data_IF_733460775632
#
_entry.id   IF_733460775632
#
_cell.length_a   1.000
_cell.length_b   1.000
_cell.length_c   1.000
_cell.angle_alpha   90.00
_cell.angle_beta   90.00
_cell.angle_gamma   90.00
#
_symmetry.space_group_name_H-M   'P 1'
#
loop_
_entity.id
_entity.type
_entity.pdbx_description
1 polymer ?
#
# COMPACT_ATOMS: atom_id res chain seq x y z
N UNK A 1 -29.37 -9.05 -0.83
CA UNK A 1 -27.95 -9.27 -1.28
C UNK A 1 -27.30 -9.89 -0.28
N UNK A 2 -27.39 -10.99 -0.93
CA UNK A 2 -26.22 -12.42 0.50
C UNK A 2 -25.15 -11.20 0.97
N UNK A 3 -24.55 -10.87 2.08
CA UNK A 3 -23.99 -10.02 2.95
C UNK A 3 -22.24 -10.98 2.94
N UNK A 4 -21.17 -10.65 2.49
CA UNK A 4 -19.91 -11.52 2.63
C UNK A 4 -19.55 -11.40 3.69
N UNK A 5 -19.10 -12.70 4.34
CA UNK A 5 -18.86 -12.84 6.22
C UNK A 5 -17.26 -12.09 6.07
N UNK A 6 -16.49 -11.31 7.27
CA UNK A 6 -15.14 -10.87 7.17
C UNK A 6 -14.93 -11.43 8.12
N UNK A 7 -13.71 -11.74 8.14
CA UNK A 7 -12.82 -11.96 9.41
C UNK A 7 -11.71 -10.90 9.23
N UNK A 8 -10.86 -10.35 10.67
CA UNK A 8 -9.72 -9.00 10.45
C UNK A 8 -8.68 -10.26 11.12
N UNK A 9 -7.79 -10.62 10.45
CA UNK A 9 -6.51 -10.97 11.45
C UNK A 9 -5.23 -9.67 11.56
N UNK A 10 -5.13 -10.12 13.12
CA UNK A 10 -4.03 -8.88 13.61
C UNK A 10 -4.83 -7.46 13.77
N UNK A 11 -5.25 -7.54 15.09
CA UNK A 11 -5.31 -6.36 15.64
C UNK A 11 -4.65 -5.17 16.36
N UNK A 12 -3.74 -5.10 15.63
CA UNK A 12 -2.89 -3.71 15.95
C UNK A 12 -3.63 -2.16 15.35
N UNK A 13 -3.12 -1.25 15.21
CA UNK A 13 -3.47 0.09 14.70
C UNK A 13 -4.69 -0.32 13.47
N UNK A 14 -3.90 -0.82 12.53
CA UNK A 14 -4.76 -0.77 11.43
C UNK A 14 -5.90 -1.98 11.36
N UNK A 15 -5.80 -3.09 11.57
CA UNK A 15 -6.71 -4.05 11.85
C UNK A 15 -7.68 -4.11 12.63
N UNK A 16 -7.47 -3.43 13.69
CA UNK A 16 -8.66 -2.75 14.61
C UNK A 16 -9.34 -1.47 13.98
N UNK A 17 -9.21 -0.65 13.10
CA UNK A 17 -9.22 0.66 12.17
C UNK A 17 -10.60 -0.30 11.39
N UNK A 18 -10.04 -1.69 10.86
CA UNK A 18 -10.34 -1.92 9.56
C UNK A 18 -11.65 -3.17 9.97
N UNK A 19 -11.81 -3.55 11.20
CA UNK A 19 -12.38 -4.41 11.79
C UNK A 19 -13.64 -3.54 12.21
N UNK A 20 -13.53 -2.18 12.44
CA UNK A 20 -14.20 -1.11 12.89
C UNK A 20 -14.75 -0.47 11.40
N UNK A 21 -14.55 -0.50 10.42
CA UNK A 21 -15.03 0.35 9.29
C UNK A 21 -15.61 -1.19 8.40
N UNK A 22 -15.41 -2.48 8.42
CA UNK A 22 -16.41 -3.33 8.11
C UNK A 22 -17.92 -3.68 8.82
N UNK A 23 -17.53 -3.55 10.61
CA UNK A 23 -18.88 -3.73 11.11
C UNK A 23 -19.68 -2.57 10.91
N UNK A 24 -19.51 -0.98 10.47
CA UNK A 24 -19.85 0.25 10.60
C UNK A 24 -20.43 0.87 9.49
N UNK A 25 -19.94 0.77 8.28
CA UNK A 25 -19.34 1.28 6.80
C UNK A 25 -19.09 0.78 5.56
N UNK A 26 -18.97 -0.05 5.71
CA UNK A 26 -18.81 -1.32 4.18
C UNK A 26 -20.04 -1.85 4.24
N UNK A 27 -21.02 -1.74 3.17
CA UNK A 27 -22.01 -2.29 2.74
C UNK A 27 -21.58 -3.83 2.24
N UNK A 28 -22.60 -4.88 2.22
CA UNK A 28 -22.44 -5.73 1.41
C UNK A 28 -21.48 -7.17 2.61
N UNK A 29 -21.04 -6.11 3.49
CA UNK A 29 -20.14 -7.02 4.66
C UNK A 29 -20.31 -7.41 5.46
N UNK A 30 -20.44 -8.34 6.42
CA UNK A 30 -20.87 -8.37 7.69
C UNK A 30 -19.19 -8.88 8.62
N UNK A 31 -18.72 -8.12 9.48
CA UNK A 31 -17.89 -8.18 10.74
C UNK A 31 -18.79 -9.70 11.15
N UNK A 32 -17.96 -11.21 11.27
CA UNK A 32 -17.95 -12.08 11.71
C UNK A 32 -16.69 -12.07 12.74
N UNK A 33 -15.84 -12.39 12.74
CA UNK A 33 -14.33 -12.77 13.63
C UNK A 33 -13.58 -11.68 13.29
N UNK A 34 -13.01 -11.25 15.00
CA UNK A 34 -11.75 -10.72 14.84
C UNK A 34 -10.57 -11.74 15.50
N UNK A 35 -9.13 -11.61 14.73
CA UNK A 35 -8.20 -12.70 15.42
C UNK A 35 -7.05 -11.92 15.68
N UNK A 36 -6.61 -11.98 16.83
CA UNK A 36 -5.61 -11.76 17.53
C UNK A 36 -4.64 -13.19 18.06
N UNK A 37 -3.16 -13.21 18.06
CA UNK A 37 -2.44 -14.38 19.33
C UNK A 37 -2.67 -13.55 20.90
N UNK A 38 -2.90 -12.43 20.66
CA UNK A 38 -3.04 -11.80 22.09
C UNK A 38 -4.57 -12.07 22.63
N UNK A 39 -4.92 -13.15 23.45
CA UNK A 39 -6.18 -13.47 24.07
C UNK A 39 -6.80 -12.16 24.16
N UNK A 40 -6.31 -11.75 25.08
CA UNK A 40 -6.96 -10.19 25.72
C UNK A 40 -7.59 -9.02 24.66
N UNK A 41 -6.65 -8.65 23.50
CA UNK A 41 -6.61 -8.20 22.58
C UNK A 41 -7.93 -8.44 21.63
N UNK A 42 -8.20 -9.98 21.07
CA UNK A 42 -9.20 -10.72 20.41
C UNK A 42 -10.36 -10.54 20.98
N UNK A 43 -10.51 -10.72 22.64
CA UNK A 43 -11.91 -10.87 23.38
C UNK A 43 -11.87 -9.44 22.97
N UNK A 44 -11.68 -8.42 23.33
CA UNK A 44 -11.97 -6.58 23.96
C UNK A 44 -12.92 -6.23 22.38
N UNK A 45 -11.89 -6.51 21.57
CA UNK A 45 -12.58 -6.27 20.06
C UNK A 45 -13.71 -6.45 19.67
N UNK A 46 -13.30 -8.08 19.26
CA UNK A 46 -14.53 -8.76 19.26
C UNK A 46 -15.86 -8.36 20.30
N UNK A 47 -15.79 -8.04 21.68
CA UNK A 47 -16.87 -7.68 22.21
C UNK A 47 -17.66 -6.15 22.08
N UNK A 48 -16.02 -5.22 21.66
CA UNK A 48 -16.87 -4.05 21.32
C UNK A 48 -17.65 -4.21 19.72
N UNK A 49 -16.86 -4.69 19.01
CA UNK A 49 -18.17 -4.70 17.24
C UNK A 49 -18.71 -6.15 17.29
N UNK A 50 -18.80 -7.10 18.14
CA UNK A 50 -20.19 -7.51 18.67
C UNK A 50 -19.90 -9.03 17.06
N UNK A 51 -18.34 -9.18 17.35
CA UNK A 51 -17.89 -10.10 16.56
C UNK A 51 -16.97 -11.42 17.51
N UNK A 52 -17.33 -12.64 16.50
CA UNK A 52 -16.36 -13.90 17.44
C UNK A 52 -15.17 -13.63 17.49
N UNK A 53 -14.48 -13.87 18.42
CA UNK A 53 -13.14 -13.29 19.30
C UNK A 53 -11.92 -15.00 18.93
N UNK A 54 -11.01 -14.78 18.01
CA UNK A 54 -10.75 -16.18 17.96
C UNK A 54 -8.26 -15.41 17.65
N UNK A 55 -8.58 -16.60 18.15
CA UNK A 55 -6.58 -16.53 18.64
C UNK A 55 -5.70 -17.05 17.53
N UNK A 56 -6.20 -17.55 16.97
CA UNK A 56 -5.67 -18.38 15.37
C UNK A 56 -6.43 -17.79 14.42
N UNK A 57 -5.50 -17.86 13.20
CA UNK A 57 -6.44 -17.70 12.02
C UNK A 57 -6.69 -18.88 11.29
N UNK A 58 -6.94 -20.18 11.58
CA UNK A 58 -7.20 -21.42 11.75
C UNK A 58 -8.37 -21.60 11.62
N UNK A 59 -9.19 -20.88 13.39
CA UNK A 59 -10.42 -21.01 13.90
C UNK A 59 -11.10 -19.85 12.68
N UNK A 60 -10.65 -19.07 12.12
CA UNK A 60 -11.40 -18.20 10.95
C UNK A 60 -11.74 -18.81 10.14
N UNK A 61 -10.86 -19.33 9.21
CA UNK A 61 -10.94 -20.02 8.00
C UNK A 61 -11.51 -21.37 7.87
N UNK A 62 -11.79 -21.72 8.95
CA UNK A 62 -12.70 -23.09 8.82
C UNK A 62 -14.19 -22.26 9.61
N UNK A 63 -14.51 -21.18 9.80
CA UNK A 63 -15.71 -20.85 10.24
C UNK A 63 -16.35 -20.45 8.98
N UNK A 64 -17.41 -21.28 8.24
CA UNK A 64 -18.19 -21.30 7.37
C UNK A 64 -18.83 -19.81 7.12
N UNK A 65 -18.85 -18.77 7.85
CA UNK A 65 -19.38 -17.94 7.84
C UNK A 65 -18.71 -16.97 6.84
N UNK A 66 -17.57 -17.27 7.23
CA UNK A 66 -16.83 -16.15 6.90
C UNK A 66 -16.26 -16.57 4.93
N UNK A 67 -16.56 -15.53 4.06
CA UNK A 67 -15.88 -15.88 2.92
C UNK A 67 -14.46 -14.65 2.54
N UNK A 68 -14.35 -13.26 3.52
CA UNK A 68 -13.25 -12.65 2.82
C UNK A 68 -12.03 -12.99 4.52
N UNK A 69 -11.23 -12.91 4.42
CA UNK A 69 -10.05 -12.64 5.23
C UNK A 69 -9.20 -11.31 5.52
N UNK A 70 -9.49 -10.11 6.36
CA UNK A 70 -8.47 -9.42 5.88
C UNK A 70 -7.21 -9.41 6.25
N UNK A 71 -5.97 -9.18 6.12
CA UNK A 71 -5.11 -9.63 7.19
C UNK A 71 -4.14 -7.82 7.49
N UNK A 72 -4.39 -8.14 8.74
CA UNK A 72 -3.31 -6.40 8.89
C UNK A 72 -2.44 -6.93 10.17
N UNK A 73 -1.87 -7.97 10.15
CA UNK A 73 -0.14 -8.48 10.53
C UNK A 73 0.58 -8.15 10.21
N UNK A 74 2.03 -8.59 10.91
CA UNK A 74 3.37 -7.81 10.97
C UNK A 74 3.54 -8.63 9.38
N UNK A 75 3.97 -7.93 8.29
CA UNK A 75 4.46 -8.72 7.10
C UNK A 75 4.62 -9.36 6.75
N UNK A 76 5.61 -9.98 7.76
CA UNK A 76 6.45 -11.51 7.55
C UNK A 76 5.25 -12.89 7.50
N UNK A 77 4.47 -12.22 8.48
CA UNK A 77 3.18 -13.07 8.02
C UNK A 77 2.21 -13.56 6.82
N UNK A 78 2.15 -12.45 6.33
CA UNK A 78 1.18 -11.96 5.23
C UNK A 78 0.84 -13.53 4.00
N UNK A 79 2.30 -13.68 3.83
CA UNK A 79 2.64 -14.66 2.74
C UNK A 79 1.79 -15.98 3.50
N UNK A 80 2.19 -16.52 4.37
CA UNK A 80 2.24 -17.73 5.05
C UNK A 80 0.41 -17.87 5.56
N UNK A 81 0.13 -16.72 6.02
CA UNK A 81 -1.58 -16.61 6.29
C UNK A 81 -2.61 -16.18 5.39
N UNK A 82 -2.15 -15.15 3.82
CA UNK A 82 -2.85 -15.53 2.80
C UNK A 82 -2.72 -16.78 1.94
N UNK A 83 -1.89 -17.89 1.95
CA UNK A 83 -1.68 -18.95 1.31
C UNK A 83 -2.73 -19.65 2.23
N UNK A 84 -2.77 -20.04 3.27
CA UNK A 84 -3.91 -20.62 4.00
C UNK A 84 -5.01 -20.40 4.18
N UNK A 85 -5.12 -18.44 3.87
CA UNK A 85 -6.79 -18.37 4.14
C UNK A 85 -7.28 -19.01 2.24
N UNK A 86 -6.45 -18.58 1.59
CA UNK A 86 -6.83 -18.78 0.05
C UNK A 86 -6.96 -20.56 -0.17
N UNK A 87 -5.89 -20.93 0.84
CA UNK A 87 -6.24 -22.92 0.40
C UNK A 87 -7.69 -23.33 0.81
N UNK A 88 -7.90 -22.67 2.07
CA UNK A 88 -9.84 -22.71 3.13
C UNK A 88 -10.81 -21.92 1.65
N UNK A 89 -10.24 -21.40 0.42
CA UNK A 89 -11.43 -20.63 -0.71
C UNK A 89 -12.07 -19.68 -0.03
N UNK A 90 -10.97 -18.77 1.13
CA UNK A 90 -11.14 -17.55 1.66
C UNK A 90 -11.09 -16.41 0.68
N UNK A 91 -11.33 -15.56 -0.03
CA UNK A 91 -11.29 -14.21 -0.76
C UNK A 91 -9.87 -13.49 0.28
N UNK A 92 -9.17 -12.97 -0.10
CA UNK A 92 -7.97 -12.11 1.15
C UNK A 92 -7.54 -10.62 0.67
N UNK A 93 -7.97 -10.01 1.27
CA UNK A 93 -7.11 -8.40 1.11
C UNK A 93 -5.87 -8.23 1.96
N UNK A 94 -4.78 -7.85 2.20
CA UNK A 94 -3.59 -7.64 2.77
C UNK A 94 -3.39 -6.68 3.01
N UNK A 95 -3.14 -6.24 4.05
CA UNK A 95 -1.87 -5.02 4.24
C UNK A 95 -0.56 -4.88 3.22
N UNK A 96 -0.19 -3.32 3.19
CA UNK A 96 1.11 -3.37 2.26
C UNK A 96 2.40 -3.63 3.14
N UNK A 97 3.18 -3.80 2.72
CA UNK A 97 3.59 -5.14 1.50
C UNK A 97 2.98 -6.10 1.77
N UNK A 98 2.54 -6.98 0.04
CA UNK A 98 1.60 -7.91 0.55
C UNK A 98 2.68 -9.35 1.35
N UNK A 99 3.79 -8.98 1.14
CA UNK A 99 5.05 -9.43 0.97
C UNK A 99 6.07 -9.04 1.00
N UNK A 100 7.23 -9.69 2.27
CA UNK A 100 8.47 -9.52 2.18
C UNK A 100 9.58 -9.66 1.09
N UNK A 101 9.03 -10.89 -0.01
CA UNK A 101 10.04 -11.22 -1.42
C UNK A 101 9.16 -11.43 -2.52
N UNK A 102 9.78 -10.99 -3.39
CA UNK A 102 9.00 -11.16 -4.78
C UNK A 102 8.39 -12.72 -5.13
N UNK A 103 9.39 -13.58 -4.09
CA UNK A 103 8.73 -15.56 -4.62
C UNK A 103 7.28 -14.97 -3.91
N UNK A 104 7.42 -14.62 -2.76
CA UNK A 104 6.19 -14.57 -1.79
C UNK A 104 5.01 -14.26 -2.63
N UNK A 105 5.15 -13.23 -3.05
CA UNK A 105 4.19 -12.28 -3.66
C UNK A 105 3.38 -13.12 -4.98
N UNK A 106 4.46 -13.57 -5.95
CA UNK A 106 4.16 -14.78 -7.18
C UNK A 106 3.30 -15.73 -6.46
N UNK A 107 3.67 -16.58 -5.64
CA UNK A 107 2.68 -17.50 -4.68
C UNK A 107 1.60 -17.23 -4.78
N UNK A 108 1.32 -15.59 -3.88
CA UNK A 108 -0.05 -15.71 -3.51
C UNK A 108 -0.81 -15.37 -4.40
N UNK A 109 -0.35 -14.78 -6.00
CA UNK A 109 -1.02 -14.55 -6.88
C UNK A 109 -1.18 -15.90 -8.05
N UNK A 110 -0.57 -16.81 -7.77
CA UNK A 110 -0.55 -18.02 -8.82
C UNK A 110 -1.33 -19.05 -7.79
N UNK A 111 -1.64 -18.76 -6.77
CA UNK A 111 -2.41 -19.35 -5.41
C UNK A 111 -4.03 -18.70 -5.89
N UNK A 112 -4.11 -17.40 -5.84
CA UNK A 112 -5.33 -16.75 -5.65
C UNK A 112 -6.12 -17.07 -7.42
N UNK A 113 -4.93 -16.69 -8.25
CA UNK A 113 -5.87 -17.23 -9.65
C UNK A 113 -5.91 -18.81 -9.33
N UNK A 114 -5.37 -19.76 -9.27
CA UNK A 114 -5.66 -21.55 -9.09
C UNK A 114 -6.98 -21.71 -8.44
N UNK A 115 -6.92 -20.65 -7.71
CA UNK A 115 -8.37 -21.27 -7.02
C UNK A 115 -9.29 -20.35 -6.80
N UNK A 116 -9.73 -19.27 -8.11
CA UNK A 116 -10.30 -18.60 -8.47
C UNK A 116 -10.99 -16.98 -7.33
N UNK A 117 -10.19 -16.96 -6.64
CA UNK A 117 -10.28 -15.96 -5.37
C UNK A 117 -9.93 -14.94 -5.31
N UNK A 118 -10.70 -13.64 -4.74
CA UNK A 118 -9.92 -12.27 -4.92
C UNK A 118 -8.88 -12.09 -4.20
N UNK A 119 -7.08 -11.64 -4.37
CA UNK A 119 -6.03 -10.95 -3.45
C UNK A 119 -6.18 -9.15 -3.95
N UNK A 120 -6.44 -8.75 -3.10
CA UNK A 120 -6.07 -7.62 -2.95
C UNK A 120 -5.38 -6.75 -2.21
N UNK A 121 -4.51 -5.98 -2.33
CA UNK A 121 -3.35 -4.92 -1.51
C UNK A 121 -3.95 -3.90 -1.16
N UNK A 122 -3.69 -3.56 -0.21
CA UNK A 122 -4.14 -2.34 0.65
C UNK A 122 -3.31 -0.99 0.50
N UNK A 123 -3.30 -0.63 -1.10
CA UNK A 123 -3.44 0.95 -1.42
C UNK A 123 -3.95 2.18 -1.54
N UNK A 124 -4.35 2.28 -0.84
CA UNK A 124 -5.79 3.17 -0.31
C UNK A 124 -5.51 4.70 -0.80
N UNK A 125 -4.25 4.85 -1.17
CA UNK A 125 -3.92 5.90 -1.64
C UNK A 125 -4.77 6.62 -2.80
N UNK A 126 -4.51 4.99 -3.56
CA UNK A 126 -5.47 5.47 -4.90
C UNK A 126 -6.74 5.52 -5.00
N UNK A 127 -7.51 5.80 -4.01
CA UNK A 127 -9.08 5.98 -3.94
C UNK A 127 -9.30 7.56 -3.16
N UNK A 128 -8.12 8.22 -3.43
CA UNK A 128 -8.39 9.51 -2.86
C UNK A 128 -9.02 10.74 -4.24
N UNK A 129 -9.72 11.60 -3.66
CA UNK A 129 -10.06 12.23 -5.04
C UNK A 129 -8.74 13.21 -6.28
N UNK A 130 -7.99 13.59 -5.10
CA UNK A 130 -6.92 14.42 -5.85
C UNK A 130 -6.25 12.96 -7.40
N UNK A 131 -5.86 11.46 -6.58
CA UNK A 131 -5.57 10.38 -7.77
C UNK A 131 -6.30 10.46 -8.70
N UNK A 132 -7.69 10.44 -8.30
CA UNK A 132 -8.79 9.98 -9.38
C UNK A 132 -8.70 11.11 -10.09
N UNK A 133 -8.76 12.20 -9.75
CA UNK A 133 -9.17 13.65 -10.43
C UNK A 133 -7.87 13.64 -11.64
N UNK A 134 -6.25 13.35 -11.25
CA UNK A 134 -4.90 12.89 -12.04
C UNK A 134 -4.94 11.64 -12.56
N UNK A 135 -5.72 10.86 -12.31
CA UNK A 135 -5.64 9.75 -13.15
C UNK A 135 -6.60 9.81 -14.60
N UNK A 136 -7.74 10.87 -14.30
CA UNK A 136 -8.65 11.26 -15.40
C UNK A 136 -8.06 11.99 -16.33
N UNK A 137 -7.29 13.09 -15.85
CA UNK A 137 -6.17 14.27 -16.65
C UNK A 137 -5.59 13.41 -17.60
N UNK A 138 -4.58 12.31 -17.13
CA UNK A 138 -3.77 11.24 -18.03
C UNK A 138 -4.60 10.78 -18.66
N UNK A 139 -5.43 9.82 -18.78
CA UNK A 139 -6.41 9.19 -19.74
C UNK A 139 -7.08 10.20 -21.00
N UNK A 140 -7.77 11.28 -20.60
CA UNK A 140 -8.20 12.15 -21.32
C UNK A 140 -7.23 12.60 -22.26
N UNK A 141 -5.62 12.76 -21.96
CA UNK A 141 -4.72 13.06 -22.74
C UNK A 141 -4.89 15.00 -22.57
N UNK A 142 -5.06 15.23 -21.53
CA UNK A 142 -5.03 16.77 -21.14
C UNK A 142 -3.49 17.57 -20.35
N UNK A 143 -2.73 16.21 -19.83
CA UNK A 143 -1.31 16.11 -20.16
C UNK A 143 -0.52 16.14 -21.00
N UNK A 144 -1.12 16.00 -22.53
CA UNK A 144 -0.55 15.07 -23.45
C UNK A 144 0.62 13.95 -23.25
N UNK A 145 1.55 13.69 -23.97
CA UNK A 145 2.58 12.83 -23.52
C UNK A 145 3.82 13.09 -22.23
N UNK A 146 3.36 12.13 -21.39
CA UNK A 146 4.28 12.05 -20.14
C UNK A 146 5.86 11.77 -20.79
N UNK A 147 6.29 13.01 -20.19
CA UNK A 147 7.83 12.58 -20.13
C UNK A 147 8.48 12.63 -18.69
N UNK A 148 7.96 13.20 -17.66
CA UNK A 148 8.30 13.17 -15.98
C UNK A 148 7.40 12.85 -14.79
N UNK A 149 7.65 12.02 -14.25
CA UNK A 149 6.92 11.70 -12.91
C UNK A 149 8.14 11.78 -11.78
N UNK A 150 7.50 12.85 -11.09
CA UNK A 150 8.47 12.58 -9.89
C UNK A 150 7.74 12.63 -8.69
N UNK A 151 8.09 11.44 -7.65
CA UNK A 151 7.70 10.59 -6.62
C UNK A 151 8.78 11.38 -5.50
N UNK A 152 8.11 11.84 -4.37
CA UNK A 152 8.59 12.30 -2.91
C UNK A 152 7.90 11.71 -1.74
N UNK A 153 8.93 11.24 -0.54
CA UNK A 153 8.15 11.37 0.80
C UNK A 153 9.29 11.72 1.56
N UNK A 154 8.52 12.66 2.54
CA UNK A 154 9.85 13.23 3.51
C UNK A 154 9.12 13.37 4.79
N UNK A 155 9.05 12.12 5.89
CA UNK A 155 8.85 12.34 6.58
C UNK A 155 9.42 12.21 7.94
N UNK A 156 9.20 11.50 9.40
CA UNK A 156 9.76 11.54 10.38
C UNK A 156 9.18 10.42 10.82
N UNK A 157 10.37 9.24 11.02
CA UNK A 157 9.97 8.33 12.49
C UNK A 157 10.59 8.10 13.19
N UNK A 158 10.46 8.21 14.74
CA UNK A 158 11.15 8.53 15.39
C UNK A 158 11.51 6.91 16.24
N UNK A 159 13.03 6.91 15.83
CA UNK A 159 13.50 5.27 16.29
C UNK A 159 13.02 4.56 17.79
N UNK A 160 12.63 5.70 18.95
CA UNK A 160 12.07 5.24 20.08
C UNK A 160 10.56 4.76 20.25
N UNK A 161 9.91 5.90 19.46
CA UNK A 161 8.17 5.91 19.67
C UNK A 161 7.62 4.96 18.18
N UNK A 162 9.27 4.55 17.14
CA UNK A 162 8.01 3.68 16.05
C UNK A 162 8.84 2.73 16.18
N UNK A 163 10.08 2.13 15.35
CA UNK A 163 10.77 1.10 15.86
C UNK A 163 10.84 0.35 16.83
N UNK A 164 11.40 1.31 18.29
CA UNK A 164 11.97 0.44 19.59
C UNK A 164 10.56 0.27 20.66
N UNK A 165 9.48 0.70 20.12
CA UNK A 165 7.97 1.21 20.78
C UNK A 165 7.87 0.43 21.84
N UNK A 166 7.94 -1.06 21.58
CA UNK A 166 7.48 -2.36 22.78
C UNK A 166 8.22 -3.46 22.00
N UNK A 167 8.43 -4.76 22.56
CA UNK A 167 9.16 -5.72 22.26
C UNK A 167 8.36 -6.37 21.09
N UNK A 168 7.01 -6.41 20.74
CA UNK A 168 6.38 -6.36 19.59
C UNK A 168 6.76 -5.73 18.03
N UNK A 169 7.12 -4.51 18.42
CA UNK A 169 7.87 -3.76 17.22
C UNK A 169 9.34 -3.84 16.99
N UNK A 170 10.04 -4.21 17.67
CA UNK A 170 11.35 -4.19 17.90
C UNK A 170 11.70 -5.88 17.14
N UNK A 171 10.75 -6.73 17.86
CA UNK A 171 10.75 -8.50 16.76
C UNK A 171 10.35 -8.26 15.24
N UNK A 172 10.10 -7.39 14.87
CA UNK A 172 9.90 -7.13 12.85
C UNK A 172 9.62 -6.36 12.78
N UNK A 173 9.94 -4.67 13.35
CA UNK A 173 10.00 -3.63 12.52
C UNK A 173 11.37 -2.71 11.65
N UNK A 174 11.99 -2.81 11.02
CA UNK A 174 13.17 -2.32 10.75
C UNK A 174 14.06 -3.07 10.25
N UNK A 175 13.40 -3.99 10.19
CA UNK A 175 14.22 -5.68 9.90
C UNK A 175 14.21 -6.46 8.39
N UNK A 176 15.64 -6.49 7.64
CA UNK A 176 15.37 -7.12 6.52
C UNK A 176 13.96 -8.49 5.95
N UNK A 177 14.52 -9.18 7.04
CA UNK A 177 13.89 -10.45 7.10
C UNK A 177 12.28 -10.17 7.24
N UNK A 178 11.93 -9.29 8.45
CA UNK A 178 10.10 -9.46 8.55
C UNK A 178 9.53 -8.31 7.92
N UNK A 179 10.22 -6.78 7.78
CA UNK A 179 9.20 -5.84 7.59
C UNK A 179 9.86 -5.85 5.62
N UNK A 180 10.71 -6.21 5.37
CA UNK A 180 11.28 -6.35 4.16
C UNK A 180 12.15 -5.33 3.85
N UNK A 181 12.55 -4.08 4.40
CA UNK A 181 13.19 -3.06 4.03
C UNK A 181 12.61 -1.73 4.91
N UNK A 182 13.13 -0.43 4.71
CA UNK A 182 13.32 0.65 5.69
C UNK A 182 12.25 1.78 5.41
N UNK A 183 12.99 2.35 4.92
CA UNK A 183 11.86 4.25 4.42
C UNK A 183 10.79 3.81 3.22
N UNK A 184 11.31 2.98 2.11
CA UNK A 184 10.72 2.32 0.75
C UNK A 184 9.92 1.28 0.90
N UNK A 185 9.87 0.89 1.48
CA UNK A 185 9.05 -0.40 1.51
C UNK A 185 7.90 0.11 2.81
N UNK A 186 8.29 0.28 3.56
CA UNK A 186 7.32 1.04 4.70
C UNK A 186 6.30 1.78 4.30
N UNK A 187 6.81 3.01 4.08
CA UNK A 187 5.48 4.27 3.53
C UNK A 187 5.95 4.72 2.00
N UNK A 188 7.11 4.37 1.90
CA UNK A 188 7.45 4.95 0.17
C UNK A 188 7.24 4.17 -0.78
N UNK A 189 6.15 2.79 -0.08
CA UNK A 189 5.80 1.92 -1.56
C UNK A 189 4.48 2.38 -1.70
N UNK A 190 3.52 3.35 -1.24
CA UNK A 190 2.77 4.00 -1.59
C UNK A 190 3.16 5.33 -2.66
N UNK A 191 4.33 6.00 -2.48
CA UNK A 191 4.56 6.67 -3.70
C UNK A 191 5.07 5.92 -4.97
N UNK A 192 5.41 4.91 -4.54
CA UNK A 192 5.95 3.99 -5.90
C UNK A 192 4.80 3.67 -6.47
N UNK A 193 3.48 3.17 -5.69
CA UNK A 193 2.16 2.23 -6.14
C UNK A 193 1.69 3.65 -7.11
N UNK A 194 1.86 5.09 -6.24
CA UNK A 194 0.68 6.01 -6.79
C UNK A 194 1.44 6.62 -8.08
N UNK A 195 3.19 6.06 -8.27
CA UNK A 195 3.66 6.10 -9.63
C UNK A 195 3.55 5.28 -10.78
N UNK A 196 3.09 4.28 -10.63
CA UNK A 196 2.90 3.40 -11.73
C UNK A 196 1.57 3.39 -11.37
N UNK A 197 0.86 3.91 -10.66
CA UNK A 197 -0.52 4.05 -10.93
C UNK A 197 -0.57 4.92 -11.93
N UNK A 198 -0.09 6.03 -11.72
CA UNK A 198 0.25 7.49 -13.32
C UNK A 198 0.51 6.93 -14.46
N UNK A 199 2.11 6.29 -14.54
CA UNK A 199 2.90 6.42 -15.52
C UNK A 199 2.94 4.84 -15.88
N UNK A 200 2.61 4.02 -15.28
CA UNK A 200 2.47 2.79 -16.20
C UNK A 200 3.54 1.94 -15.39
N UNK A 201 4.17 0.68 -16.33
CA UNK A 201 5.06 -0.21 -15.90
C UNK A 201 6.03 0.56 -16.23
N UNK A 202 7.15 0.11 -15.02
CA UNK A 202 8.32 0.51 -14.62
C UNK A 202 9.69 -0.10 -15.80
N UNK A 203 10.33 -0.21 -16.52
CA UNK A 203 11.33 -0.65 -17.23
C UNK A 203 12.55 -1.07 -16.36
N UNK A 204 13.11 0.24 -16.03
CA UNK A 204 14.65 -0.29 -15.67
C UNK A 204 14.64 1.06 -14.45
N UNK A 205 15.28 0.50 -13.23
CA UNK A 205 15.76 1.59 -11.99
C UNK A 205 17.39 1.15 -11.69
N UNK A 206 17.15 2.19 -11.77
CA UNK A 206 18.36 2.90 -10.65
C UNK A 206 18.72 3.62 -9.40
N UNK A 207 19.24 3.21 -8.46
CA UNK A 207 19.36 3.88 -7.28
C UNK A 207 20.11 3.59 -6.29
N UNK A 208 20.28 4.15 -4.61
CA UNK A 208 21.05 3.97 -3.74
C UNK A 208 19.65 4.54 -2.86
N UNK A 209 20.25 3.65 -1.73
CA UNK A 209 19.87 3.32 -0.57
C UNK A 209 20.84 3.85 1.17
N UNK A 210 20.29 4.40 1.90
CA UNK A 210 21.53 4.46 3.24
C UNK A 210 20.63 4.58 4.33
N UNK A 211 21.01 4.77 5.43
CA UNK A 211 20.65 5.12 6.29
C UNK A 211 21.63 5.89 7.44
N UNK A 212 21.03 7.21 7.82
CA UNK A 212 21.26 8.29 8.46
C UNK A 212 20.95 8.53 9.95
N UNK A 213 19.97 8.56 10.51
CA UNK A 213 19.47 8.76 11.45
C UNK A 213 18.66 7.69 12.64
N UNK A 214 18.85 6.36 12.08
CA UNK A 214 18.41 5.33 12.72
C UNK A 214 19.01 4.22 12.99
N UNK A 215 20.50 4.52 14.03
CA UNK A 215 21.19 3.32 14.14
C UNK A 215 20.79 2.23 14.83
N UNK A 216 19.80 1.96 15.24
CA UNK A 216 19.16 0.93 15.75
C UNK A 216 18.80 -0.15 14.88
N UNK A 217 18.74 0.41 13.91
CA UNK A 217 17.47 -0.47 12.97
C UNK A 217 18.69 -1.14 11.09
N UNK A 218 18.84 -2.30 11.11
CA UNK A 218 19.79 -2.37 10.21
C UNK A 218 19.14 -2.38 8.19
N UNK A 219 17.78 -1.76 8.18
CA UNK A 219 17.42 -1.37 6.86
C UNK A 219 17.34 0.09 6.79
N UNK A 220 17.30 0.61 5.10
CA UNK A 220 17.25 2.02 5.11
C UNK A 220 16.32 3.10 5.60
N UNK A 221 16.30 4.10 5.77
CA UNK A 221 15.80 5.36 6.38
C UNK A 221 15.57 6.35 5.01
N UNK A 222 16.32 6.11 4.01
CA UNK A 222 16.60 6.68 3.10
C UNK A 222 16.86 6.03 1.98
N UNK A 223 15.85 6.43 0.91
CA UNK A 223 16.04 6.07 -0.24
C UNK A 223 16.10 6.82 -2.01
N UNK A 224 16.57 7.08 -2.80
CA UNK A 224 16.81 7.42 -4.57
C UNK A 224 16.82 6.76 -4.90
N UNK A 225 15.90 6.94 -6.72
CA UNK A 225 15.81 6.01 -7.68
C UNK A 225 15.90 7.08 -8.74
N UNK A 226 16.30 6.67 -10.03
CA UNK A 226 16.21 7.24 -11.48
C UNK A 226 14.74 5.80 -12.10
N UNK A 227 14.12 6.48 -12.53
CA UNK A 227 13.14 5.16 -13.16
C UNK A 227 13.27 5.45 -14.58
N UNK A 228 13.21 4.27 -15.40
CA UNK A 228 12.59 4.54 -16.91
C UNK A 228 11.31 3.64 -16.92
N UNK A 229 10.41 4.09 -17.34
CA UNK A 229 8.74 3.69 -17.84
C UNK A 229 8.67 3.00 -19.27
N UNK A 230 8.27 2.08 -19.55
CA UNK A 230 7.74 1.16 -20.69
C UNK A 230 7.36 2.27 -21.97
N UNK A 231 6.51 3.02 -21.31
CA UNK A 231 6.24 4.14 -22.70
C UNK A 231 7.01 5.25 -22.71
N UNK A 232 8.50 5.14 -22.09
CA UNK A 232 9.54 5.81 -22.86
C UNK A 232 9.93 6.98 -21.79
N UNK A 233 9.19 8.01 -20.72
CA UNK A 233 9.36 8.87 -19.93
C UNK A 233 10.23 8.48 -18.92
N UNK A 234 10.24 9.64 -18.17
CA UNK A 234 11.77 9.10 -17.04
C UNK A 234 10.50 9.70 -16.04
N UNK A 235 10.99 9.07 -14.62
CA UNK A 235 10.69 9.45 -13.00
C UNK A 235 11.71 9.61 -12.41
N UNK A 236 11.83 10.12 -10.73
CA UNK A 236 12.44 10.15 -10.12
C UNK A 236 12.16 9.66 -8.94
N UNK A 237 12.28 9.38 -8.16
CA UNK A 237 11.90 8.97 -6.47
C UNK A 237 12.96 9.22 -5.53
N UNK A 238 12.64 10.15 -4.56
CA UNK A 238 13.40 10.55 -3.67
C UNK A 238 12.66 10.26 -2.17
N UNK A 239 13.13 9.43 -1.16
CA UNK A 239 12.23 9.17 0.20
C UNK A 239 12.89 9.21 1.24
N UNK A 240 12.58 9.63 2.38
CA UNK A 240 12.77 9.71 3.64
C UNK A 240 12.15 9.91 4.28
N UNK A 241 12.68 8.73 5.59
CA UNK A 241 11.74 8.86 7.14
C UNK A 241 12.42 9.67 8.16
N UNK A 242 13.77 10.40 7.97
CA UNK A 242 14.73 10.95 8.74
C UNK A 242 14.32 12.56 8.39
N UNK A 243 13.32 13.33 7.77
CA UNK A 243 13.09 14.95 8.04
C UNK A 243 12.27 15.12 8.84
N UNK A 244 13.69 16.36 9.02
CA UNK A 244 13.26 17.12 10.83
C UNK A 244 12.82 18.64 9.96
N UNK A 245 12.16 19.76 10.76
CA UNK A 245 11.00 19.03 11.32
C UNK A 245 9.46 18.30 10.65
N UNK A 246 9.19 17.79 11.84
CA UNK A 246 7.85 17.41 11.70
C UNK A 246 6.86 17.79 10.81
N UNK A 247 6.87 19.05 10.85
CA UNK A 247 6.16 20.44 10.06
C UNK A 247 6.40 20.09 8.60
N UNK A 248 7.99 19.80 8.26
CA UNK A 248 7.59 19.65 6.92
C UNK A 248 7.69 18.89 6.56
N UNK A 249 6.75 17.49 6.71
CA UNK A 249 6.79 16.02 6.34
C UNK A 249 5.32 16.06 4.91
N UNK A 250 5.98 15.51 3.76
CA UNK A 250 4.91 15.42 2.73
C UNK A 250 4.73 14.05 2.14
N UNK A 251 4.29 13.47 0.96
CA UNK A 251 4.11 12.81 0.33
C UNK A 251 3.29 13.37 -1.26
N UNK A 252 4.90 13.77 -2.23
CA UNK A 252 4.00 14.43 -3.38
C UNK A 252 4.77 13.99 -4.71
N UNK A 253 3.58 13.57 -5.55
CA UNK A 253 3.76 13.45 -7.13
C UNK A 253 3.46 14.54 -7.89
N UNK A 254 4.42 14.49 -8.22
CA UNK A 254 4.56 15.68 -9.70
C UNK A 254 4.10 14.57 -10.67
N UNK A 255 3.27 15.37 -11.91
CA UNK A 255 3.04 14.60 -13.14
C UNK A 255 3.45 15.80 -14.27
N UNK A 256 4.52 15.18 -15.59
CA UNK A 256 4.44 16.45 -16.37
C UNK A 256 4.62 15.68 -17.64
N UNK A 257 3.92 16.55 -18.40
CA UNK A 257 3.87 16.31 -20.48
C UNK A 257 3.62 16.95 -20.96
N UNK A 258 3.67 16.84 -22.31
CA UNK A 258 3.79 17.85 -23.25
C UNK A 258 2.85 19.24 -23.37
N UNK A 259 1.66 19.01 -22.68
CA UNK A 259 0.75 19.84 -22.89
C UNK A 259 -0.29 20.13 -21.40
N UNK A 260 0.81 19.97 -20.36
CA UNK A 260 0.17 20.10 -19.23
C UNK A 260 1.37 19.34 -17.61
N UNK A 261 1.16 19.85 -16.61
CA UNK A 261 1.42 19.41 -15.69
C UNK A 261 0.82 19.30 -14.79
N UNK A 262 0.68 18.51 -13.41
CA UNK A 262 0.03 18.29 -12.38
C UNK A 262 0.69 17.78 -10.96
N UNK A 263 0.64 18.62 -10.03
CA UNK A 263 0.90 17.98 -8.86
C UNK A 263 -0.27 17.93 -7.64
N UNK A 264 0.35 16.59 -6.97
CA UNK A 264 -0.58 16.22 -5.87
C UNK A 264 0.40 16.64 -4.37
N UNK A 265 -0.28 16.62 -3.49
CA UNK A 265 0.69 16.68 -2.13
C UNK A 265 -0.45 16.29 -1.41
N UNK A 266 0.00 15.25 -0.39
CA UNK A 266 -0.61 15.08 1.25
C UNK A 266 -2.40 14.09 0.55
N UNK A 267 -2.28 14.19 -1.03
CA UNK A 267 -3.79 13.09 -1.28
C UNK A 267 -4.85 14.34 -1.73
N UNK A 268 -4.22 15.51 -1.86
CA UNK A 268 -4.68 17.05 -2.38
C UNK A 268 -3.93 17.69 -3.81
N UNK A 269 -4.82 18.03 -4.65
CA UNK A 269 -4.19 18.40 -5.73
C UNK A 269 -3.62 19.88 -5.83
N UNK A 270 -2.17 20.06 -5.56
CA UNK A 270 -1.67 21.41 -5.22
C UNK A 270 -1.46 22.58 -6.70
N UNK A 271 -1.23 21.41 -8.00
CA UNK A 271 -0.73 22.36 -9.10
C UNK A 271 -1.40 21.50 -9.89
N UNK A 272 -2.10 22.47 -10.89
CA UNK A 272 -2.95 22.24 -12.02
C UNK A 272 -2.49 23.07 -13.11
N UNK A 273 -1.70 23.07 -14.31
CA UNK A 273 -1.62 23.53 -15.62
C UNK A 273 -1.72 23.09 -16.85
N UNK A 274 -2.80 23.38 -17.79
CA UNK A 274 -2.66 22.83 -19.20
C UNK A 274 -2.74 23.79 -20.31
N UNK A 275 -2.41 23.74 -21.51
CA UNK A 275 -2.81 24.18 -22.39
C UNK A 275 -4.21 25.19 -22.73
N UNK A 276 -5.25 24.40 -22.40
CA UNK A 276 -6.43 24.80 -22.32
C UNK A 276 -6.76 25.51 -20.71
N UNK A 277 -5.62 25.48 -19.78
CA UNK A 277 -6.62 26.10 -18.49
C UNK A 277 -5.56 26.50 -17.88
N UNK A 278 -5.91 28.21 -17.34
CA UNK A 278 -4.71 28.86 -17.16
C UNK A 278 -4.34 28.09 -15.31
N UNK A 279 -2.72 28.56 -14.96
CA UNK A 279 -2.64 27.84 -13.91
C UNK A 279 -3.39 28.07 -12.54
N UNK A 280 -3.58 26.76 -12.13
CA UNK A 280 -4.23 26.63 -10.93
C UNK A 280 -3.03 26.61 -9.69
N UNK A 281 -2.62 27.52 -9.09
CA UNK A 281 -2.47 27.40 -7.50
C UNK A 281 -3.57 26.61 -6.67
N UNK A 282 -3.89 25.84 -6.82
CA UNK A 282 -4.75 25.57 -5.16
C UNK A 282 -4.21 25.28 -3.81
N UNK A 283 -3.81 26.63 -3.44
CA UNK A 283 -3.36 26.76 -2.03
C UNK A 283 -4.72 25.87 -1.18
N UNK A 284 -3.79 25.57 -0.50
CA UNK A 284 -4.59 24.72 0.75
C UNK A 284 -5.22 25.23 1.83
N UNK A 285 -5.23 26.84 2.20
CA UNK A 285 -5.95 28.39 2.88
C UNK A 285 -7.06 28.74 2.31
N UNK A 286 -7.80 27.61 1.99
CA UNK A 286 -9.45 27.95 1.90
C UNK A 286 -10.40 27.45 2.81
N UNK A 287 -10.57 27.53 4.16
CA UNK A 287 -11.59 26.83 4.89
C UNK A 287 -13.13 26.67 4.58
N UNK A 288 -13.33 26.61 3.28
CA UNK A 288 -14.44 25.56 3.52
C UNK A 288 -14.04 23.73 3.66
N UNK A 289 -14.92 23.24 4.53
CA UNK A 289 -15.17 22.42 5.17
C UNK A 289 -15.60 21.43 3.27
N UNK A 290 -14.87 21.01 3.05
CA UNK A 290 -14.59 19.73 2.13
C UNK A 290 -15.89 18.63 2.85
N UNK A 291 -16.74 18.38 2.61
CA UNK A 291 -18.10 17.32 2.89
C UNK A 291 -16.38 16.45 3.09
N UNK A 292 -16.22 15.87 4.65
CA UNK A 292 -15.44 14.94 4.79
C UNK A 292 -14.83 13.80 3.74
N UNK A 293 -14.07 13.46 2.92
CA UNK A 293 -14.16 12.69 1.75
C UNK A 293 -13.99 11.45 2.94
N UNK A 294 -15.14 10.22 2.20
CA UNK A 294 -15.10 8.86 3.05
C UNK A 294 -13.40 8.51 3.06
N UNK A 295 -13.22 7.73 4.47
CA UNK A 295 -11.89 7.55 4.68
C UNK A 295 -11.09 6.61 4.00
N UNK A 296 -10.53 6.91 2.99
CA UNK A 296 -9.32 6.32 1.80
C UNK A 296 -9.91 4.44 2.27
N UNK A 297 -9.29 4.29 3.06
CA UNK A 297 -9.28 2.78 3.43
C UNK A 297 -11.07 2.22 3.31
N UNK A 298 -12.23 2.95 3.63
CA UNK A 298 -13.56 2.38 3.27
C UNK A 298 -13.89 2.71 1.98
N UNK A 299 -12.90 3.32 1.16
CA UNK A 299 -13.46 3.53 -0.06
C UNK A 299 -12.65 1.93 -0.85
N UNK A 300 -11.39 1.54 -0.01
CA UNK A 300 -10.95 0.21 -0.65
C UNK A 300 -11.60 -0.79 -0.53
N UNK A 301 -11.94 -0.72 1.25
CA UNK A 301 -12.67 -1.98 1.80
C UNK A 301 -14.22 -1.90 0.93
N UNK A 302 -14.58 -1.36 0.66
CA UNK A 302 -15.62 -1.37 -0.25
C UNK A 302 -16.06 -1.64 -1.98
N UNK A 303 -14.86 -1.32 -2.12
CA UNK A 303 -14.28 -1.82 -3.76
C UNK A 303 -13.58 -3.14 -3.81
N UNK A 304 -13.27 -3.51 -2.73
CA UNK A 304 -13.05 -4.99 -2.24
C UNK A 304 -14.34 -6.05 -2.24
N UNK A 305 -15.02 -5.27 -1.86
CA UNK A 305 -16.50 -6.36 -1.34
C UNK A 305 -17.39 -6.29 -2.81
N UNK A 306 -17.13 -5.10 -3.39
CA UNK A 306 -18.03 -4.63 -4.47
C UNK A 306 -17.44 -5.30 -5.40
N UNK A 307 -15.90 -5.40 -5.94
CA UNK A 307 -15.76 -6.60 -6.77
C UNK A 307 -15.67 -7.89 -6.66
N UNK A 308 -15.88 -8.53 -5.20
CA UNK A 308 -16.06 -10.11 -5.28
C UNK A 308 -17.75 -10.42 -5.57
N UNK A 309 -18.51 -9.26 -5.38
CA UNK A 309 -20.19 -9.47 -4.80
C UNK A 309 -20.68 -8.93 -6.44
N UNK A 310 -19.98 -8.87 -7.37
CA UNK A 310 -20.00 -8.18 -8.73
C UNK A 310 -19.35 -8.92 -9.98
N UNK A 311 -18.13 -9.83 -8.92
CA UNK A 311 -17.67 -10.65 -10.04
C UNK A 311 -16.79 -9.64 -11.78
N UNK A 312 -16.05 -8.38 -10.57
CA UNK A 312 -15.22 -7.81 -11.26
C UNK A 312 -13.86 -7.66 -10.83
N UNK A 313 -13.26 -6.98 -11.73
CA UNK A 313 -11.71 -6.64 -11.31
C UNK A 313 -11.48 -5.77 -10.15
N UNK A 314 -10.80 -5.87 -9.23
CA UNK A 314 -10.59 -4.90 -8.10
C UNK A 314 -9.37 -4.49 -8.95
N UNK A 315 -9.48 -3.13 -8.59
CA UNK A 315 -8.58 -1.86 -8.92
C UNK A 315 -6.76 -2.49 -8.22
N UNK A 316 -6.61 -2.92 -7.06
CA UNK A 316 -5.49 -2.90 -6.53
C UNK A 316 -5.24 -4.46 -6.13
N UNK A 317 -5.12 -5.28 -7.43
CA UNK A 317 -5.19 -6.85 -7.19
C UNK A 317 -3.69 -6.94 -6.96
N UNK A 318 -3.67 -8.17 -6.43
CA UNK A 318 -2.63 -8.80 -6.23
C UNK A 318 -1.28 -8.35 -7.23
N UNK A 319 -1.69 -8.53 -8.24
CA UNK A 319 -0.96 -8.28 -9.61
C UNK A 319 -0.14 -6.66 -9.25
N UNK A 320 -1.42 -5.73 -9.26
CA UNK A 320 -0.70 -4.91 -9.18
C UNK A 320 -0.22 -3.87 -7.95
N UNK A 321 -0.53 -4.82 -6.50
CA UNK A 321 0.31 -4.14 -5.40
C UNK A 321 1.89 -4.87 -5.78
N UNK A 322 2.02 -6.50 -6.32
CA UNK A 322 3.05 -6.59 -6.47
C UNK A 322 4.02 -5.88 -7.18
N UNK A 323 3.80 -4.96 -8.25
CA UNK A 323 4.76 -3.69 -8.89
C UNK A 323 5.17 -2.91 -8.54
N UNK A 324 4.68 -2.82 -7.02
CA UNK A 324 5.58 -1.55 -6.31
C UNK A 324 6.51 -2.16 -5.69
N UNK A 325 6.21 -3.41 -4.82
CA UNK A 325 7.27 -4.39 -4.23
C UNK A 325 8.59 -4.60 -5.01
N UNK A 326 7.82 -4.56 -6.58
CA UNK A 326 9.11 -4.94 -7.16
C UNK A 326 10.16 -3.71 -7.76
N UNK A 327 9.45 -2.82 -8.06
CA UNK A 327 10.43 -1.20 -7.98
C UNK A 327 11.03 -1.30 -6.81
N UNK A 328 10.76 -1.46 -5.66
CA UNK A 328 11.23 -1.30 -4.66
C UNK A 328 12.46 -2.15 -5.04
N UNK A 329 12.30 -3.29 -4.88
CA UNK A 329 13.43 -4.60 -4.92
C UNK A 329 14.48 -4.27 -5.96
N UNK A 330 14.08 -4.01 -6.84
CA UNK A 330 14.99 -3.28 -7.70
C UNK A 330 16.03 -2.32 -7.52
N UNK A 331 15.02 -1.38 -6.39
CA UNK A 331 16.16 -0.14 -5.70
C UNK A 331 16.90 -0.80 -4.74
N UNK A 332 16.85 -1.85 -4.18
CA UNK A 332 17.87 -2.25 -3.55
C UNK A 332 18.58 -2.99 -4.31
N UNK A 333 18.19 -4.20 -5.10
CA UNK A 333 19.25 -5.01 -6.17
C UNK A 333 20.30 -4.09 -6.54
N UNK A 334 19.76 -2.34 -7.32
CA UNK A 334 21.12 -1.86 -8.18
C UNK A 334 21.55 -1.19 -7.00
N UNK A 335 21.35 -0.73 -5.58
CA UNK A 335 22.05 0.12 -4.60
C UNK A 335 23.31 -0.76 -4.17
N UNK A 336 23.02 -2.01 -4.25
CA UNK A 336 23.93 -3.40 -3.65
C UNK A 336 25.27 -3.62 -5.00
N UNK A 337 24.32 -3.84 -6.29
CA UNK A 337 25.08 -4.26 -7.62
C UNK A 337 26.14 -3.02 -8.30
N UNK A 338 25.55 -1.88 -7.60
CA UNK A 338 25.92 -0.49 -8.74
C UNK A 338 25.43 -0.27 -10.20
N UNK A 339 24.57 -1.26 -10.50
CA UNK A 339 23.91 -1.33 -11.51
C UNK A 339 22.53 -0.90 -11.65
N UNK A 340 22.01 -0.62 -13.04
CA UNK A 340 20.78 -0.60 -13.26
C UNK A 340 20.05 -2.04 -13.15
N UNK A 341 18.58 -1.65 -12.82
CA UNK A 341 17.99 -3.49 -13.06
C UNK A 341 16.92 -3.18 -14.07
N UNK A 342 17.15 -4.43 -14.42
CA UNK A 342 15.37 -4.19 -15.60
C UNK A 342 14.31 -5.11 -15.02
N UNK A 343 13.36 -4.68 -15.36
CA UNK A 343 11.84 -5.12 -15.19
C UNK A 343 11.05 -5.66 -16.31
N UNK A 344 10.34 -7.03 -15.89
CA UNK A 344 10.13 -7.82 -14.54
C UNK A 344 11.90 -8.53 -14.00
N UNK A 345 11.93 -8.51 -12.81
CA UNK A 345 13.22 -9.40 -12.08
C UNK A 345 12.54 -11.22 -12.61
N UNK A 346 13.71 -11.67 -12.81
CA UNK A 346 14.05 -13.15 -13.13
C UNK A 346 13.91 -13.60 -12.18
N UNK A 347 14.46 -13.32 -10.82
CA UNK A 347 15.14 -13.73 -9.57
C UNK A 347 14.49 -13.19 -8.17
N UNK A 348 15.07 -13.70 -7.17
CA UNK A 348 15.32 -13.01 -6.03
C UNK A 348 16.11 -12.02 -5.58
N UNK A 349 15.61 -11.48 -5.04
CA UNK A 349 16.78 -10.55 -4.29
C UNK A 349 17.24 -10.24 -3.17
N UNK A 350 18.51 -11.35 -2.30
CA UNK A 350 18.59 -11.37 -1.82
C UNK A 350 19.99 -10.08 -1.18
N UNK A 351 19.18 -9.59 -0.06
CA UNK A 351 19.82 -8.32 0.27
C UNK A 351 21.04 -8.63 1.49
#
# INVERSE_FOLDING_TARGET
MKELGVAVVGLGAMGSQHARFFKNQVQGAKLVAVVDQVKAVAESVGAELGAESYTTIDQAVRDERVDVVCLATPTYLHVSQALYALEYGKHVLVEKPMATTLAGARQLISKAKSKRLKLGVDFMERYSDAAASLKSLIEKGDLGKLFLIEGELKWWRDEKSYYLKDELARSWRGMWETEGGGALTNQGIHTVDLMIYFGGEVQEVFGRIANFSHPAIPVEDTGVAALKFREGHLGTLSETVSTKPTSAQYRKIRIMGTAGSAEMTDNKVTFLATETKSEIHLSSTTGETLKQSPNLYIRLLQDFIDSIIHEREFKVSGEEGAKALEVIKAVYLSSSTGQPVRLPMSGEVVI
#
